data_IF_550950777471
#
_entry.id   IF_550950777471
#
_cell.length_a   1.000
_cell.length_b   1.000
_cell.length_c   1.000
_cell.angle_alpha   90.00
_cell.angle_beta   90.00
_cell.angle_gamma   90.00
#
_symmetry.space_group_name_H-M   'P 1'
#
loop_
_entity.id
_entity.type
_entity.pdbx_description
1 polymer ?
#
# COMPACT_ATOMS: atom_id res chain seq x y z
N UNK A 1 -9.95 10.57 27.16
CA UNK A 1 -9.59 9.74 26.21
C UNK A 1 -8.17 8.41 26.33
N UNK A 2 -8.87 7.16 26.32
CA UNK A 2 -7.73 6.43 26.59
C UNK A 2 -6.03 6.32 25.98
N UNK A 3 -5.63 6.13 26.40
CA UNK A 3 -4.29 6.14 25.77
C UNK A 3 -3.98 4.38 25.19
N UNK A 4 -3.97 4.70 23.37
CA UNK A 4 -3.91 3.24 22.63
C UNK A 4 -2.45 2.77 22.95
N UNK A 5 -1.53 2.00 23.71
CA UNK A 5 -0.32 1.74 23.21
C UNK A 5 -0.44 0.86 22.64
N UNK A 6 1.10 0.81 21.31
CA UNK A 6 1.24 0.35 20.05
C UNK A 6 2.73 -0.42 20.73
N UNK A 7 2.51 -1.68 20.65
CA UNK A 7 3.99 -2.02 20.27
C UNK A 7 4.68 -2.71 19.58
N UNK A 8 5.65 -3.02 19.29
CA UNK A 8 6.72 -3.50 18.72
C UNK A 8 6.02 -4.21 17.70
N UNK A 9 6.05 -4.22 16.33
CA UNK A 9 4.78 -5.37 15.39
C UNK A 9 3.51 -5.21 15.53
N UNK A 10 3.07 -4.18 16.17
CA UNK A 10 1.76 -4.01 16.35
C UNK A 10 1.12 -3.75 15.46
N UNK A 11 -0.06 -4.65 14.74
CA UNK A 11 -0.81 -4.53 13.42
C UNK A 11 -1.78 -3.48 13.78
N UNK A 12 -2.24 -2.06 13.12
CA UNK A 12 -3.27 -1.32 13.32
C UNK A 12 -4.48 -1.44 12.10
N UNK A 13 -5.75 -1.70 12.45
CA UNK A 13 -6.51 -1.53 11.75
C UNK A 13 -7.31 -0.71 11.91
N UNK A 14 -7.98 0.03 11.14
CA UNK A 14 -8.76 1.41 11.13
C UNK A 14 -10.21 1.04 10.13
N UNK A 15 -10.88 0.96 10.90
CA UNK A 15 -12.33 0.26 10.29
C UNK A 15 -13.01 1.35 10.11
N UNK A 16 -12.55 2.80 9.87
CA UNK A 16 -13.74 3.79 10.05
C UNK A 16 -12.86 4.44 8.73
N UNK A 17 -14.26 5.09 7.22
CA UNK A 17 -13.84 5.91 6.40
C UNK A 17 -13.43 7.56 7.27
N UNK A 18 -12.60 7.28 8.34
CA UNK A 18 -12.21 8.72 8.62
C UNK A 18 -10.58 8.96 8.66
N UNK A 19 -10.14 9.86 8.35
CA UNK A 19 -8.66 10.30 8.47
C UNK A 19 -8.26 10.29 9.84
N UNK A 20 -7.63 9.62 10.60
CA UNK A 20 -6.84 9.48 11.73
C UNK A 20 -5.13 10.00 11.36
N UNK A 21 -5.31 10.74 12.91
CA UNK A 21 -3.66 11.73 12.76
C UNK A 21 -3.17 10.60 14.02
N UNK A 22 -2.29 10.14 13.68
CA UNK A 22 -1.53 9.16 15.38
C UNK A 22 -0.72 10.30 15.78
N UNK A 23 -0.42 10.44 17.10
CA UNK A 23 0.45 11.56 17.73
C UNK A 23 0.82 11.09 18.81
N UNK A 24 2.25 10.46 18.95
CA UNK A 24 2.62 9.47 20.48
C UNK A 24 4.05 10.80 21.03
N UNK A 25 3.80 11.18 22.45
CA UNK A 25 4.40 11.95 23.37
C UNK A 25 5.74 10.89 23.32
N UNK A 26 5.35 9.67 23.80
CA UNK A 26 6.60 8.68 24.35
C UNK A 26 6.94 7.33 23.31
N UNK A 27 7.00 8.10 22.02
CA UNK A 27 7.04 6.72 20.86
C UNK A 27 8.62 6.39 21.05
N UNK A 28 9.03 4.91 21.66
CA UNK A 28 10.34 4.90 21.17
C UNK A 28 11.27 4.90 20.16
N UNK A 29 10.90 5.51 19.21
CA UNK A 29 11.39 5.16 17.74
C UNK A 29 12.67 4.89 17.53
N UNK A 30 13.55 4.97 18.15
CA UNK A 30 15.12 4.47 18.47
C UNK A 30 15.16 3.10 18.14
N UNK A 31 14.38 2.35 18.91
CA UNK A 31 14.28 1.55 18.60
C UNK A 31 13.41 0.68 17.15
N UNK A 32 12.63 1.37 16.39
CA UNK A 32 12.17 1.00 15.50
C UNK A 32 13.39 0.72 14.54
N UNK A 33 13.61 -0.40 13.97
CA UNK A 33 14.64 -0.35 13.08
C UNK A 33 14.10 -0.44 11.76
N UNK A 34 13.77 -0.08 10.86
CA UNK A 34 13.57 0.14 9.19
C UNK A 34 15.04 0.21 8.62
N UNK A 35 15.17 -0.92 7.18
CA UNK A 35 16.25 -0.25 6.60
C UNK A 35 15.92 0.45 5.50
N UNK A 36 17.18 1.47 4.87
CA UNK A 36 16.79 2.39 3.84
C UNK A 36 16.12 1.13 2.65
N UNK A 37 14.73 1.60 1.95
CA UNK A 37 14.15 1.21 0.99
C UNK A 37 15.44 0.89 -0.37
N UNK A 38 15.77 -0.05 -0.96
CA UNK A 38 16.21 -0.42 -2.12
C UNK A 38 15.68 -0.12 -3.66
N UNK A 39 14.98 0.65 -3.10
CA UNK A 39 14.31 1.20 -4.45
C UNK A 39 14.20 2.62 -4.69
N UNK A 40 14.78 3.13 -5.32
CA UNK A 40 14.63 4.76 -5.52
C UNK A 40 14.06 5.59 -6.72
N UNK A 41 13.93 4.47 -7.65
CA UNK A 41 12.46 5.67 -8.41
C UNK A 41 11.51 5.60 -8.43
N UNK A 42 10.53 6.51 -8.86
CA UNK A 42 9.22 6.53 -8.65
C UNK A 42 8.31 5.50 -10.13
N UNK A 43 7.38 5.13 -10.14
CA UNK A 43 6.42 4.74 -10.97
C UNK A 43 5.45 5.20 -11.04
N UNK A 44 5.20 5.72 -12.76
CA UNK A 44 3.60 6.58 -12.69
C UNK A 44 3.28 5.26 -13.51
N UNK A 45 1.56 5.39 -13.11
CA UNK A 45 0.94 4.12 -13.37
C UNK A 45 -0.88 5.07 -14.37
N UNK A 46 -0.54 5.48 -15.74
CA UNK A 46 -0.96 6.03 -17.01
C UNK A 46 -2.89 4.96 -16.23
N UNK A 47 -3.92 6.17 -16.56
CA UNK A 47 -5.15 5.62 -16.66
C UNK A 47 -5.36 4.81 -17.92
N UNK A 48 -5.97 3.48 -17.71
CA UNK A 48 -6.30 2.34 -18.44
C UNK A 48 -4.79 1.77 -18.76
N UNK A 49 -4.19 2.00 -18.10
CA UNK A 49 -2.82 0.78 -18.08
C UNK A 49 -2.86 0.15 -16.74
N UNK A 50 -2.84 -0.81 -17.68
CA UNK A 50 -2.35 -2.51 -16.28
C UNK A 50 -0.91 -2.84 -16.43
N UNK A 51 -0.24 -2.54 -15.24
CA UNK A 51 1.28 -3.04 -15.31
C UNK A 51 1.42 -4.36 -14.26
N UNK A 52 2.39 -4.90 -14.24
CA UNK A 52 2.44 -5.76 -13.40
C UNK A 52 3.71 -5.51 -12.34
N UNK A 53 3.75 -6.17 -11.09
CA UNK A 53 5.16 -5.96 -10.29
C UNK A 53 6.16 -6.74 -10.64
N UNK A 54 7.45 -6.75 -10.19
CA UNK A 54 8.31 -7.76 -10.64
C UNK A 54 8.65 -7.70 -12.37
N UNK A 55 7.77 -7.19 -13.04
CA UNK A 55 7.74 -7.23 -15.04
C UNK A 55 8.09 -6.31 -15.14
N UNK A 56 7.02 -5.15 -15.31
CA UNK A 56 7.17 -3.77 -16.01
C UNK A 56 7.66 -2.80 -14.64
N UNK A 57 7.63 -2.97 -13.46
CA UNK A 57 8.10 -2.39 -12.28
C UNK A 57 8.80 -3.23 -11.15
N UNK A 58 9.33 -2.96 -10.50
CA UNK A 58 9.88 -3.95 -9.42
C UNK A 58 8.43 -3.87 -8.26
N UNK A 59 8.72 -5.06 -7.38
CA UNK A 59 8.14 -5.29 -6.34
C UNK A 59 8.77 -4.79 -4.81
N UNK A 60 7.92 -3.95 -4.25
CA UNK A 60 8.09 -2.76 -3.67
C UNK A 60 7.49 -2.14 -2.32
N UNK A 61 7.71 -1.53 -1.34
CA UNK A 61 6.87 -0.58 -0.33
C UNK A 61 6.59 0.75 -1.25
N UNK A 62 5.18 1.03 -1.25
CA UNK A 62 5.47 2.52 -2.02
C UNK A 62 4.25 3.77 -1.25
N UNK A 63 4.73 5.00 -1.62
CA UNK A 63 3.98 5.77 -1.32
C UNK A 63 2.78 6.23 -2.40
N UNK A 64 1.58 5.79 -2.34
CA UNK A 64 0.95 6.37 -3.73
C UNK A 64 0.22 7.09 -3.46
N UNK A 65 0.55 8.36 -4.66
CA UNK A 65 0.14 9.36 -5.06
C UNK A 65 -0.81 9.81 -6.09
N UNK A 66 -2.53 10.01 -5.28
CA UNK A 66 -2.97 10.34 -7.35
C UNK A 66 -2.57 11.70 -7.49
N UNK A 67 -3.34 11.95 -8.92
CA UNK A 67 -3.35 13.37 -9.47
C UNK A 67 -4.71 13.99 -8.99
N UNK A 68 -5.30 14.81 -8.52
CA UNK A 68 -6.42 15.38 -8.19
C UNK A 68 -7.85 15.14 -8.88
N UNK A 69 -8.40 14.19 -8.42
CA UNK A 69 -9.26 13.42 -9.02
C UNK A 69 -10.37 12.76 -7.90
N UNK A 70 -11.71 11.72 -8.42
CA UNK A 70 -11.99 10.57 -8.02
C UNK A 70 -11.58 9.84 -8.96
N UNK A 71 -10.83 8.43 -8.10
CA UNK A 71 -10.22 7.91 -8.37
C UNK A 71 -9.56 6.39 -8.09
N UNK A 72 -9.58 5.03 -8.68
CA UNK A 72 -9.32 4.29 -7.68
C UNK A 72 -7.80 3.39 -8.52
N UNK A 73 -7.18 2.75 -7.71
CA UNK A 73 -6.26 1.90 -7.22
C UNK A 73 -6.69 0.87 -7.28
N UNK A 74 -6.86 -0.16 -8.38
CA UNK A 74 -6.83 -1.17 -8.62
C UNK A 74 -5.79 -2.46 -7.82
N UNK A 75 -5.66 -3.61 -7.20
CA UNK A 75 -4.61 -4.05 -7.20
C UNK A 75 -4.89 -5.64 -7.32
N UNK A 76 -4.23 -6.37 -8.09
CA UNK A 76 -5.36 -7.66 -8.34
C UNK A 76 -3.82 -8.44 -8.00
N UNK A 77 -3.89 -9.08 -7.04
CA UNK A 77 -2.76 -10.27 -6.30
C UNK A 77 -3.18 -11.40 -7.07
N UNK A 78 -1.73 -11.61 -6.58
CA UNK A 78 -1.51 -13.28 -7.63
C UNK A 78 -2.23 -14.08 -6.65
N UNK A 79 -2.73 -15.53 -7.44
CA UNK A 79 -3.10 -16.65 -6.80
C UNK A 79 -2.83 -17.23 -5.57
N UNK A 80 -1.54 -16.84 -5.16
CA UNK A 80 -0.73 -17.56 -4.28
C UNK A 80 -0.96 -16.84 -2.62
N UNK A 81 -1.80 -15.79 -2.82
CA UNK A 81 -2.87 -14.67 -2.06
C UNK A 81 -4.19 -15.04 -1.79
N UNK A 82 -4.99 -16.10 -2.65
CA UNK A 82 -6.19 -16.80 -1.84
C UNK A 82 -6.29 -17.89 -0.91
N UNK A 83 -6.96 -17.50 -0.35
CA UNK A 83 -7.68 -18.54 0.52
C UNK A 83 -7.52 -19.74 -0.08
N UNK A 84 -7.10 -20.97 0.31
CA UNK A 84 -7.41 -22.11 0.35
C UNK A 84 -8.97 -22.91 0.10
N UNK A 85 -9.68 -22.03 0.48
CA UNK A 85 -11.03 -21.98 0.00
C UNK A 85 -11.36 -21.29 -0.72
N UNK A 86 -11.04 -20.41 -1.26
CA UNK A 86 -11.57 -19.64 -2.85
C UNK A 86 -11.91 -20.42 -4.11
N UNK A 87 -13.02 -19.84 -4.37
CA UNK A 87 -13.15 -20.52 -6.17
C UNK A 87 -12.29 -20.65 -6.42
N UNK A 88 -12.25 -21.56 -7.93
CA UNK A 88 -11.33 -21.15 -8.87
C UNK A 88 -11.13 -20.61 -10.05
N UNK A 89 -12.10 -19.42 -10.31
CA UNK A 89 -11.67 -18.12 -10.72
C UNK A 89 -11.95 -16.92 -9.60
N UNK A 90 -11.91 -17.05 -8.26
CA UNK A 90 -11.73 -15.93 -7.42
C UNK A 90 -10.72 -15.19 -7.53
N UNK A 91 -10.60 -13.58 -7.60
CA UNK A 91 -9.41 -12.77 -7.64
C UNK A 91 -9.06 -12.02 -6.40
N UNK A 92 -8.30 -11.94 -5.54
CA UNK A 92 -7.99 -10.81 -4.61
C UNK A 92 -8.25 -9.90 -4.96
N UNK A 93 -8.72 -9.14 -5.19
CA UNK A 93 -8.45 -6.95 -5.41
C UNK A 93 -8.71 -6.42 -4.14
N UNK A 94 -7.53 -5.87 -4.00
CA UNK A 94 -7.01 -4.40 -2.99
C UNK A 94 -7.49 -3.37 -3.75
N UNK A 95 -8.38 -2.25 -3.46
CA UNK A 95 -8.73 -1.12 -3.92
C UNK A 95 -8.53 -0.54 -3.03
N UNK A 96 -7.90 1.11 -3.78
CA UNK A 96 -7.50 2.08 -2.89
C UNK A 96 -8.16 3.29 -3.58
N UNK A 97 -9.14 3.95 -3.03
CA UNK A 97 -9.55 5.21 -3.48
C UNK A 97 -9.23 6.44 -2.84
N UNK A 98 -9.17 7.41 -3.74
CA UNK A 98 -8.77 8.88 -3.85
C UNK A 98 -10.07 10.01 -3.94
N UNK A 99 -10.03 10.85 -3.17
CA UNK A 99 -10.62 11.61 -3.25
C UNK A 99 -10.26 13.43 -3.92
N UNK A 100 -10.55 14.07 -4.43
CA UNK A 100 -9.93 15.53 -4.85
C UNK A 100 -9.77 15.94 -3.51
N UNK A 101 -9.30 15.82 -2.68
CA UNK A 101 -8.81 16.44 -1.19
C UNK A 101 -7.41 16.59 -1.22
N UNK A 102 -6.40 17.36 -0.60
CA UNK A 102 -5.32 17.23 -0.25
C UNK A 102 -5.24 15.94 0.67
N UNK A 103 -5.29 15.76 1.42
CA UNK A 103 -5.64 14.72 2.59
C UNK A 103 -5.78 13.59 2.08
N UNK A 104 -6.75 13.23 1.42
CA UNK A 104 -7.11 12.10 0.57
C UNK A 104 -6.72 11.33 -0.92
N UNK A 105 -5.33 12.24 -1.52
CA UNK A 105 -4.93 12.19 -2.53
C UNK A 105 -3.59 11.21 -2.22
N UNK A 106 -3.18 10.50 -1.04
CA UNK A 106 -2.19 9.85 -0.75
C UNK A 106 -2.32 8.81 0.17
N UNK A 107 -1.74 7.88 -0.02
CA UNK A 107 -1.89 6.21 1.14
C UNK A 107 -0.29 6.12 0.99
N UNK A 108 0.35 5.71 1.99
CA UNK A 108 1.92 5.43 2.68
C UNK A 108 1.95 4.06 2.46
N UNK A 109 3.26 3.80 2.52
CA UNK A 109 3.61 2.45 2.81
C UNK A 109 2.08 1.25 2.60
N UNK A 110 2.50 1.40 1.21
CA UNK A 110 1.35 0.22 0.73
C UNK A 110 2.47 -0.52 -0.03
N UNK A 111 2.35 -2.20 0.64
CA UNK A 111 3.17 -2.79 -0.37
C UNK A 111 2.43 -3.84 -0.96
N UNK A 112 3.19 -3.63 -2.65
CA UNK A 112 2.87 -4.49 -3.70
C UNK A 112 3.66 -5.28 -3.77
N UNK A 113 3.32 -6.86 -3.68
CA UNK A 113 4.39 -8.22 -4.01
C UNK A 113 4.04 -8.04 -5.36
N UNK A 114 5.56 -8.68 -5.64
CA UNK A 114 6.04 -9.58 -7.20
C UNK A 114 4.82 -10.10 -7.75
N UNK A 115 4.31 -9.93 -8.98
CA UNK A 115 3.10 -10.64 -9.79
C UNK A 115 1.42 -9.57 -10.09
N UNK A 116 1.89 -8.63 -8.56
CA UNK A 116 0.15 -7.77 -8.57
C UNK A 116 0.15 -7.27 -9.97
N UNK A 117 -0.89 -6.88 -10.37
CA UNK A 117 -1.21 -6.26 -11.30
C UNK A 117 -2.13 -5.38 -10.64
N UNK A 118 -1.35 -3.69 -11.01
CA UNK A 118 -2.06 -2.64 -10.72
C UNK A 118 -2.99 -2.07 -12.08
N UNK A 119 -4.02 -1.08 -11.89
CA UNK A 119 -4.54 -0.49 -13.04
C UNK A 119 -5.43 0.93 -12.10
N UNK A 120 -5.75 2.07 -13.23
CA UNK A 120 -6.10 3.09 -12.53
C UNK A 120 -7.19 3.51 -13.05
N UNK A 121 -7.97 4.05 -12.82
CA UNK A 121 -9.53 4.27 -13.65
C UNK A 121 -10.04 5.66 -13.85
N UNK A 122 -9.43 6.79 -12.76
CA UNK A 122 -9.96 7.91 -12.52
C UNK A 122 -8.79 8.78 -13.02
N UNK A 123 -7.71 9.08 -12.75
CA UNK A 123 -6.41 9.55 -12.59
C UNK A 123 -5.18 8.95 -12.58
N UNK A 124 -4.18 9.63 -13.10
CA UNK A 124 -2.78 9.04 -13.15
C UNK A 124 -2.28 8.98 -11.95
N UNK A 125 -1.75 7.98 -11.12
CA UNK A 125 -1.05 7.45 -10.05
C UNK A 125 0.68 7.46 -9.95
N UNK A 126 1.23 8.02 -8.97
CA UNK A 126 3.17 8.10 -8.62
C UNK A 126 3.12 6.92 -7.64
N UNK A 127 3.75 6.05 -7.90
CA UNK A 127 4.42 5.35 -7.43
C UNK A 127 5.65 5.64 -6.21
N UNK A 128 5.67 6.53 -5.33
CA UNK A 128 7.20 6.51 -4.63
C UNK A 128 7.73 5.50 -3.92
N UNK A 129 8.30 4.80 -4.01
CA UNK A 129 8.99 4.21 -2.93
C UNK A 129 9.16 5.07 -1.53
N UNK A 130 8.62 4.48 -0.28
CA UNK A 130 8.93 4.52 0.96
C UNK A 130 10.38 4.77 1.45
N UNK A 131 10.76 5.72 2.07
CA UNK A 131 11.94 5.85 2.42
C UNK A 131 12.46 4.73 3.39
N UNK A 132 11.34 4.17 4.00
CA UNK A 132 12.11 2.97 4.86
C UNK A 132 11.43 1.92 4.73
N UNK A 133 12.22 0.66 5.08
CA UNK A 133 11.25 -0.35 5.02
C UNK A 133 11.18 -1.30 5.95
N UNK A 134 10.26 -2.09 6.60
CA UNK A 134 10.50 -3.12 7.89
C UNK A 134 10.60 -4.34 7.13
N UNK A 135 10.52 -5.21 5.83
CA UNK A 135 11.13 -6.05 5.02
C UNK A 135 11.17 -5.88 4.24
N UNK A 136 11.64 -6.76 3.10
CA UNK A 136 11.82 -7.46 1.77
C UNK A 136 10.46 -8.52 1.39
N UNK A 137 9.64 -9.00 2.16
CA UNK A 137 8.82 -9.66 2.02
C UNK A 137 7.40 -9.06 1.70
N UNK A 138 7.18 -8.29 1.07
CA UNK A 138 6.16 -7.31 0.71
C UNK A 138 4.84 -8.39 0.84
N UNK A 139 4.72 -9.60 0.66
CA UNK A 139 4.08 -10.49 0.55
C UNK A 139 3.21 -10.95 1.60
N UNK A 140 4.31 -11.22 2.92
CA UNK A 140 3.58 -11.35 3.86
C UNK A 140 2.31 -10.76 4.48
N UNK A 141 2.40 -9.29 4.33
CA UNK A 141 0.64 -8.02 4.39
C UNK A 141 -0.60 -9.10 4.28
N UNK A 142 -0.48 -9.86 2.78
CA UNK A 142 -1.85 -10.40 2.56
C UNK A 142 -1.61 -11.96 2.71
N UNK A 143 -0.62 -12.98 4.00
CA UNK A 143 -1.06 -13.84 4.30
C UNK A 143 -1.93 -13.93 5.36
N UNK A 144 -3.58 -14.56 5.25
CA UNK A 144 -3.88 -14.94 5.98
C UNK A 144 -3.77 -16.17 7.03
#
# INVERSE_FOLDING_TARGET
MDDLRLYDGALLEVKSGAALQFRSDCAQTERLHGETNPLQDSVRVEVGQTMTAGRDFPEGLYNVKSEPDWNDLMMTLPDSFLSEFAADEERRVEVISFAPKELELSYENVPIPKGTEIQTTGAAVTLEPSEKIGSTDYGEFYKE
#
